data_IF_993322865470
#
_entry.id   IF_993322865470
#
_cell.length_a   1.000
_cell.length_b   1.000
_cell.length_c   1.000
_cell.angle_alpha   90.00
_cell.angle_beta   90.00
_cell.angle_gamma   90.00
#
_symmetry.space_group_name_H-M   'P 1'
#
loop_
_entity.id
_entity.type
_entity.pdbx_description
1 polymer ?
#
# COMPACT_ATOMS: atom_id res chain seq x y z
N UNK A 1 74.88 -19.98 42.11
CA UNK A 1 74.42 -18.05 41.67
C UNK A 1 72.84 -18.52 40.94
N UNK A 2 71.93 -17.97 41.75
CA UNK A 2 70.47 -18.42 41.44
C UNK A 2 69.56 -16.81 42.17
N UNK A 3 69.15 -16.63 40.65
CA UNK A 3 68.17 -15.69 40.59
C UNK A 3 67.22 -15.74 41.33
N UNK A 4 66.08 -15.15 41.79
CA UNK A 4 64.89 -14.77 42.22
C UNK A 4 64.07 -14.46 41.37
N UNK A 5 62.87 -14.76 40.71
CA UNK A 5 61.86 -14.65 40.24
C UNK A 5 61.61 -13.30 40.98
N UNK A 6 61.22 -12.46 40.11
CA UNK A 6 60.34 -11.19 40.58
C UNK A 6 59.14 -10.79 40.55
N UNK A 7 57.89 -11.77 41.66
CA UNK A 7 56.69 -11.44 41.78
C UNK A 7 56.26 -10.23 41.07
N UNK A 8 55.35 -9.83 39.74
CA UNK A 8 54.93 -8.92 39.55
C UNK A 8 53.45 -9.17 40.56
N UNK A 9 53.21 -8.28 41.38
CA UNK A 9 52.18 -8.42 42.06
C UNK A 9 51.10 -7.52 41.24
N UNK A 10 50.05 -8.41 40.59
CA UNK A 10 49.15 -7.33 39.73
C UNK A 10 48.23 -6.76 40.76
N UNK A 11 47.85 -6.02 40.92
CA UNK A 11 46.97 -5.10 41.74
C UNK A 11 45.65 -5.62 41.23
N UNK A 12 45.18 -6.60 41.42
CA UNK A 12 43.44 -6.72 41.25
C UNK A 12 42.93 -5.60 41.82
N UNK A 13 42.09 -4.74 41.12
CA UNK A 13 41.01 -3.70 41.67
C UNK A 13 39.68 -4.40 42.09
N UNK A 14 39.45 -4.47 43.35
CA UNK A 14 38.18 -5.33 43.54
C UNK A 14 37.28 -4.30 42.72
N UNK A 15 36.15 -4.46 42.23
CA UNK A 15 35.13 -3.44 42.09
C UNK A 15 33.90 -3.88 42.99
N UNK A 16 33.45 -2.72 43.81
CA UNK A 16 32.85 -2.43 44.54
C UNK A 16 31.33 -2.84 44.17
N UNK A 17 29.81 -3.42 44.47
CA UNK A 17 28.70 -3.24 44.54
C UNK A 17 28.34 -2.36 44.28
N UNK A 18 28.39 -1.23 44.62
CA UNK A 18 27.62 0.06 44.20
C UNK A 18 28.26 0.80 42.91
N UNK A 19 29.66 0.10 42.40
CA UNK A 19 30.27 1.08 41.20
C UNK A 19 29.08 0.01 40.21
N UNK A 20 29.56 -1.01 40.47
CA UNK A 20 28.78 -2.16 39.19
C UNK A 20 27.30 -1.86 38.88
N UNK A 21 26.41 -1.44 40.10
CA UNK A 21 25.20 -1.07 40.10
C UNK A 21 25.10 0.96 39.73
N UNK A 22 26.03 1.24 39.70
CA UNK A 22 25.76 2.52 38.90
C UNK A 22 26.06 2.55 37.71
N UNK A 23 27.27 1.81 36.90
CA UNK A 23 26.91 1.58 35.44
C UNK A 23 26.14 0.98 35.17
N UNK A 24 25.26 -0.11 35.61
CA UNK A 24 24.54 -0.73 34.97
C UNK A 24 22.70 -0.12 34.84
N UNK A 25 22.58 0.91 36.01
CA UNK A 25 21.98 2.11 36.13
C UNK A 25 21.97 2.92 35.08
N UNK A 26 23.03 3.17 34.81
CA UNK A 26 23.29 4.80 33.45
C UNK A 26 23.09 3.85 32.36
N UNK A 27 23.74 2.82 32.37
CA UNK A 27 23.32 1.84 31.07
C UNK A 27 22.03 2.10 30.36
N UNK A 28 21.29 1.07 31.79
CA UNK A 28 19.96 0.65 31.74
C UNK A 28 18.86 2.23 31.47
N UNK A 29 19.50 3.19 31.89
CA UNK A 29 18.63 4.85 31.58
C UNK A 29 19.07 5.13 30.32
N UNK A 30 20.28 4.57 29.65
CA UNK A 30 20.42 5.08 28.43
C UNK A 30 19.74 4.41 27.19
N UNK A 31 19.97 2.60 27.19
CA UNK A 31 19.47 2.20 26.67
C UNK A 31 17.71 2.30 26.65
N UNK A 32 16.87 2.39 27.87
CA UNK A 32 15.45 2.55 27.64
C UNK A 32 15.18 4.36 26.79
N UNK A 33 16.71 5.24 26.71
CA UNK A 33 15.61 6.43 25.74
C UNK A 33 16.07 5.99 24.77
N UNK A 34 17.35 5.44 23.99
CA UNK A 34 17.59 4.72 23.07
C UNK A 34 16.32 3.67 22.18
N UNK A 35 16.07 2.68 22.92
CA UNK A 35 15.78 1.93 22.07
C UNK A 35 14.14 2.35 21.90
N UNK A 36 13.44 3.03 21.90
CA UNK A 36 12.31 4.04 21.68
C UNK A 36 12.53 4.81 20.46
N UNK A 37 14.06 5.44 20.41
CA UNK A 37 13.80 6.47 19.44
C UNK A 37 14.58 5.58 18.12
N UNK A 38 15.31 4.84 18.75
CA UNK A 38 15.83 3.57 17.56
C UNK A 38 14.72 3.19 17.07
N UNK A 39 13.46 2.79 17.16
CA UNK A 39 11.90 2.08 16.91
C UNK A 39 11.18 2.81 15.72
N UNK A 40 11.53 4.57 16.44
CA UNK A 40 10.86 5.70 15.78
C UNK A 40 11.48 5.87 14.38
N UNK A 41 12.67 5.97 14.48
CA UNK A 41 13.75 5.87 13.70
C UNK A 41 13.37 5.31 12.11
N UNK A 42 13.30 3.50 12.76
CA UNK A 42 12.90 2.70 11.45
C UNK A 42 12.13 2.90 11.01
N UNK A 43 10.81 2.85 11.49
CA UNK A 43 9.46 3.21 11.16
C UNK A 43 9.38 4.42 9.90
N UNK A 44 10.05 5.57 10.26
CA UNK A 44 9.91 6.83 9.35
C UNK A 44 10.95 6.77 8.58
N UNK A 45 12.13 5.69 8.41
CA UNK A 45 12.68 5.06 7.40
C UNK A 45 11.73 3.81 5.86
N UNK A 46 11.19 3.33 6.97
CA UNK A 46 9.81 2.32 6.11
C UNK A 46 8.97 3.30 5.77
N UNK A 47 8.39 4.17 6.02
CA UNK A 47 7.33 5.07 5.98
C UNK A 47 8.11 5.68 4.23
N UNK A 48 8.81 6.16 4.55
CA UNK A 48 9.66 6.71 3.51
C UNK A 48 10.32 6.08 2.74
N UNK A 49 10.18 4.75 2.27
CA UNK A 49 10.50 3.70 1.35
C UNK A 49 9.21 3.58 0.91
N UNK A 50 8.15 2.97 1.54
CA UNK A 50 6.66 3.18 1.25
C UNK A 50 6.48 4.39 0.16
N UNK A 51 6.27 5.69 0.83
CA UNK A 51 6.10 6.63 -0.02
C UNK A 51 7.07 6.65 -1.31
N UNK A 52 8.66 6.14 -1.59
CA UNK A 52 9.13 5.98 -2.77
C UNK A 52 8.31 5.27 -3.61
N UNK A 53 8.43 3.81 -2.92
CA UNK A 53 7.27 3.18 -3.80
C UNK A 53 6.47 3.92 -4.62
N UNK A 54 5.75 4.17 -3.44
CA UNK A 54 4.14 5.24 -3.96
C UNK A 54 4.29 6.02 -5.12
N UNK A 55 5.53 6.96 -4.85
CA UNK A 55 6.15 7.80 -5.88
C UNK A 55 6.10 7.45 -6.89
N UNK A 56 6.63 6.24 -7.33
CA UNK A 56 7.10 5.61 -8.78
C UNK A 56 5.66 5.02 -9.32
N UNK A 57 5.13 4.27 -8.68
CA UNK A 57 3.76 4.12 -9.31
C UNK A 57 2.59 5.67 -9.72
N UNK A 58 2.82 6.62 -8.60
CA UNK A 58 2.01 7.54 -9.25
C UNK A 58 2.94 8.36 -10.47
N UNK A 59 4.42 8.42 -10.73
CA UNK A 59 4.61 8.55 -11.45
C UNK A 59 4.38 7.43 -12.97
N UNK A 60 3.93 6.34 -12.94
CA UNK A 60 4.01 5.80 -13.67
C UNK A 60 2.59 5.93 -14.16
N UNK A 61 1.49 6.44 -13.48
CA UNK A 61 0.22 6.71 -13.74
C UNK A 61 -0.27 7.99 -14.46
N UNK A 62 1.15 8.93 -13.98
CA UNK A 62 0.99 10.11 -15.00
C UNK A 62 1.55 9.57 -16.39
N UNK A 63 2.31 9.26 -16.53
CA UNK A 63 3.10 8.47 -17.46
C UNK A 63 2.23 7.47 -18.97
N UNK A 64 1.21 7.33 -18.18
CA UNK A 64 0.54 6.65 -18.65
C UNK A 64 -0.35 7.41 -19.01
N UNK A 65 -1.01 8.72 -18.20
CA UNK A 65 -1.93 9.30 -19.11
C UNK A 65 -1.55 10.35 -19.19
N UNK A 66 -0.37 10.53 -20.09
CA UNK A 66 -0.13 11.31 -21.68
C UNK A 66 -0.74 11.23 -22.30
N UNK A 67 -1.55 10.00 -22.75
CA UNK A 67 -2.75 9.40 -23.58
C UNK A 67 -3.80 10.21 -23.35
N UNK A 68 -3.89 11.04 -22.22
CA UNK A 68 -5.44 11.76 -22.02
C UNK A 68 -6.28 10.78 -21.03
N UNK A 69 -6.07 9.76 -20.61
CA UNK A 69 -7.10 8.84 -19.92
C UNK A 69 -5.52 7.86 -18.90
N UNK A 70 -6.46 7.34 -17.34
CA UNK A 70 -5.70 6.29 -16.63
C UNK A 70 -6.02 5.39 -17.38
N UNK A 71 -5.33 4.13 -16.29
CA UNK A 71 -5.32 2.57 -16.89
C UNK A 71 -7.09 2.43 -16.69
N UNK A 72 -7.62 1.17 -16.91
CA UNK A 72 -8.87 0.94 -16.79
C UNK A 72 -8.20 0.46 -14.73
N UNK A 73 -9.31 0.39 -14.45
CA UNK A 73 -9.16 -0.56 -12.97
C UNK A 73 -9.29 -1.98 -13.07
N UNK A 74 -9.69 -2.55 -13.97
CA UNK A 74 -10.16 -3.42 -14.21
C UNK A 74 -10.70 -3.73 -15.63
N UNK A 75 -10.06 -4.62 -16.20
CA UNK A 75 -10.60 -4.65 -17.93
C UNK A 75 -10.76 -6.52 -17.56
N UNK A 76 -12.04 -6.43 -18.08
CA UNK A 76 -13.16 -7.85 -17.92
C UNK A 76 -13.73 -8.47 -17.05
N UNK A 77 -13.93 -7.85 -16.42
CA UNK A 77 -14.65 -7.56 -14.88
C UNK A 77 -15.62 -7.78 -14.73
N UNK A 78 -16.87 -7.50 -15.18
CA UNK A 78 -18.10 -7.34 -15.65
C UNK A 78 -18.74 -8.94 -16.87
N UNK A 79 -17.35 -9.90 -17.24
CA UNK A 79 -17.75 -10.50 -17.99
C UNK A 79 -17.62 -11.97 -17.28
N UNK A 80 -18.59 -12.38 -16.77
CA UNK A 80 -18.20 -14.05 -16.33
C UNK A 80 -18.82 -14.85 -17.12
N UNK A 81 -18.46 -16.13 -17.45
CA UNK A 81 -17.47 -16.67 -16.26
C UNK A 81 -15.62 -16.54 -17.00
N UNK A 82 -15.47 -16.07 -18.10
CA UNK A 82 -14.05 -15.79 -18.42
C UNK A 82 -13.65 -14.54 -18.46
N UNK A 83 -13.81 -13.73 -17.70
CA UNK A 83 -13.59 -12.15 -17.33
C UNK A 83 -12.17 -12.68 -17.42
N UNK A 84 -11.25 -11.50 -18.29
CA UNK A 84 -9.78 -11.08 -18.29
C UNK A 84 -9.50 -10.95 -16.98
N UNK A 85 -10.22 -9.88 -16.39
CA UNK A 85 -9.20 -9.53 -14.76
C UNK A 85 -8.14 -9.11 -15.04
N UNK A 86 -7.72 -8.47 -15.95
CA UNK A 86 -6.25 -7.66 -16.20
C UNK A 86 -6.47 -6.10 -15.37
N UNK A 87 -5.42 -6.41 -14.68
CA UNK A 87 -5.89 -5.17 -13.95
C UNK A 87 -4.72 -3.67 -14.30
N UNK A 88 -5.35 -2.64 -13.46
CA UNK A 88 -4.74 -1.40 -13.95
C UNK A 88 -3.03 -1.53 -13.43
N UNK A 89 -2.51 -2.36 -12.42
CA UNK A 89 -1.15 -2.47 -12.57
C UNK A 89 -0.31 -3.17 -13.87
N UNK A 90 -1.15 -4.15 -14.63
CA UNK A 90 -0.37 -4.90 -15.43
C UNK A 90 -0.09 -3.65 -16.78
N UNK A 91 -0.84 -2.73 -16.55
CA UNK A 91 -0.81 -1.55 -17.70
C UNK A 91 0.31 -0.76 -17.30
N UNK A 92 1.00 -0.17 -15.86
CA UNK A 92 2.37 0.29 -15.68
C UNK A 92 3.74 -0.35 -15.59
N UNK A 93 3.46 -1.30 -15.80
CA UNK A 93 4.81 -2.11 -16.14
C UNK A 93 5.69 -1.88 -16.95
N UNK A 94 5.48 -0.91 -18.21
CA UNK A 94 6.61 -0.22 -18.98
C UNK A 94 6.99 0.85 -18.48
N UNK A 95 6.22 1.73 -17.01
CA UNK A 95 6.74 2.76 -16.64
C UNK A 95 7.18 2.81 -15.59
N UNK A 96 7.51 1.10 -14.80
CA UNK A 96 8.27 0.63 -13.80
C UNK A 96 9.34 -0.30 -14.19
N UNK A 97 9.85 -0.64 -15.56
CA UNK A 97 11.27 -0.69 -16.10
C UNK A 97 10.75 -2.18 -15.66
N UNK A 98 9.26 -2.64 -15.74
CA UNK A 98 9.20 -3.85 -16.12
C UNK A 98 8.44 -4.46 -17.03
N UNK A 99 9.36 -3.84 -18.56
CA UNK A 99 9.06 -4.18 -19.80
C UNK A 99 8.69 -6.38 -20.10
N UNK A 100 9.58 -6.74 -19.58
CA UNK A 100 9.91 -7.87 -19.76
C UNK A 100 8.80 -9.08 -18.82
N UNK A 101 8.02 -8.76 -17.74
CA UNK A 101 7.23 -8.70 -17.50
C UNK A 101 5.81 -8.56 -18.13
N UNK A 102 5.76 -7.42 -18.74
CA UNK A 102 4.52 -7.42 -19.77
C UNK A 102 4.48 -8.09 -20.97
N UNK A 103 6.09 -8.20 -22.13
CA UNK A 103 5.83 -8.89 -22.92
C UNK A 103 6.01 -10.14 -22.51
N UNK A 104 5.48 -10.67 -21.88
CA UNK A 104 5.31 -12.00 -21.23
C UNK A 104 3.99 -12.16 -20.69
N UNK A 105 3.06 -11.56 -20.35
CA UNK A 105 1.85 -11.55 -20.17
C UNK A 105 1.02 -11.59 -21.08
N UNK A 106 -0.06 -12.61 -21.27
CA UNK A 106 -0.74 -12.67 -22.66
C UNK A 106 -2.41 -12.17 -22.19
N UNK A 107 -2.74 -11.15 -22.67
CA UNK A 107 -3.96 -10.17 -22.40
C UNK A 107 -4.90 -10.51 -23.09
N UNK A 108 -4.49 -11.72 -23.97
CA UNK A 108 -6.12 -12.72 -24.73
C UNK A 108 -6.43 -13.71 -23.64
N UNK A 109 -5.43 -13.90 -22.29
CA UNK A 109 -6.42 -14.52 -21.81
C UNK A 109 -6.57 -14.09 -19.97
N UNK A 110 -7.42 -14.90 -19.30
CA UNK A 110 -7.17 -14.49 -18.26
C UNK A 110 -6.25 -14.29 -17.07
N UNK A 111 -6.17 -13.32 -16.32
CA UNK A 111 -5.73 -13.18 -15.60
C UNK A 111 -4.68 -14.39 -15.11
N UNK A 112 -6.18 -15.21 -14.07
CA UNK A 112 -6.00 -16.43 -13.09
C UNK A 112 -5.10 -17.42 -14.79
N UNK A 113 -5.36 -17.40 -15.32
CA UNK A 113 -4.85 -18.04 -16.50
C UNK A 113 -3.13 -18.42 -15.86
N UNK A 114 -2.60 -19.75 -16.64
CA UNK A 114 -1.52 -20.55 -15.58
C UNK A 114 -0.15 -19.91 -15.78
N UNK A 115 -0.79 -19.66 -17.38
CA UNK A 115 0.51 -18.26 -18.03
C UNK A 115 0.39 -16.79 -17.23
N UNK A 116 -0.39 -16.20 -17.38
CA UNK A 116 -0.35 -15.21 -16.56
C UNK A 116 0.47 -15.15 -15.13
N UNK A 117 -0.58 -16.13 -14.54
CA UNK A 117 0.24 -16.96 -13.19
C UNK A 117 1.63 -16.67 -13.15
N UNK A 118 2.29 -17.15 -13.88
CA UNK A 118 3.75 -17.40 -14.14
C UNK A 118 4.32 -16.13 -14.63
N UNK A 119 4.30 -15.44 -14.67
CA UNK A 119 4.33 -13.72 -14.85
C UNK A 119 4.29 -12.78 -13.45
N UNK A 120 3.26 -13.07 -12.63
CA UNK A 120 3.31 -12.53 -11.40
C UNK A 120 4.39 -12.64 -10.36
N UNK A 121 5.25 -12.48 -10.74
CA UNK A 121 6.42 -12.09 -9.73
C UNK A 121 6.04 -11.22 -8.68
N UNK A 122 7.04 -11.14 -7.32
CA UNK A 122 6.50 -9.88 -6.70
C UNK A 122 7.96 -8.56 -7.26
N UNK A 123 7.43 -7.65 -7.01
CA UNK A 123 7.63 -6.27 -7.68
C UNK A 123 7.84 -5.38 -6.67
N UNK A 124 9.20 -4.94 -5.97
CA UNK A 124 9.60 -4.49 -5.37
C UNK A 124 8.66 -2.56 -4.95
N UNK A 125 8.38 -2.16 -5.84
CA UNK A 125 7.17 -0.77 -5.87
C UNK A 125 6.05 -1.02 -5.71
N UNK A 126 5.72 -2.28 -5.64
CA UNK A 126 4.32 -2.49 -5.19
C UNK A 126 4.22 -3.14 -3.88
N UNK A 127 5.27 -3.23 -3.18
CA UNK A 127 4.73 -3.76 -1.50
C UNK A 127 5.06 -2.36 -0.59
N UNK A 128 4.88 -2.38 0.29
CA UNK A 128 5.19 -1.20 1.67
C UNK A 128 6.19 -1.87 3.03
N UNK A 129 7.70 -1.88 2.90
CA UNK A 129 8.59 -2.63 3.66
C UNK A 129 7.74 -2.39 5.31
N UNK A 130 6.65 -1.66 5.60
CA UNK A 130 5.73 -1.60 6.86
C UNK A 130 4.87 -2.68 7.38
N UNK A 131 4.29 -3.16 5.95
CA UNK A 131 3.31 -4.02 5.88
C UNK A 131 3.98 -5.63 6.10
N UNK A 132 3.75 -6.28 7.59
CA UNK A 132 4.58 -7.29 7.89
C UNK A 132 3.31 -8.47 8.04
N UNK A 133 1.77 -8.00 7.45
CA UNK A 133 0.68 -9.00 7.48
C UNK A 133 1.12 -10.51 7.09
N UNK A 134 1.05 -11.42 8.00
CA UNK A 134 0.85 -12.72 7.26
C UNK A 134 0.11 -13.00 6.37
N UNK A 135 0.34 -12.87 4.97
CA UNK A 135 -0.41 -13.08 3.61
C UNK A 135 -0.83 -14.27 3.95
N UNK A 136 -2.35 -14.95 4.34
CA UNK A 136 -3.39 -16.20 4.43
C UNK A 136 -2.85 -16.83 2.93
N UNK A 137 -2.89 -17.99 3.51
CA UNK A 137 -2.60 -18.95 2.07
C UNK A 137 -3.73 -18.87 1.11
N UNK A 138 -3.75 -18.70 -0.58
CA UNK A 138 -4.58 -19.21 -1.40
C UNK A 138 -5.70 -20.47 -1.26
N UNK A 139 -6.78 -20.45 -0.67
CA UNK A 139 -7.50 -21.39 -0.80
C UNK A 139 -7.86 -22.22 -1.37
N UNK A 140 -7.84 -21.21 -2.43
CA UNK A 140 -8.78 -21.35 -4.01
C UNK A 140 -8.08 -21.92 -5.16
N UNK A 141 -6.33 -21.99 -4.88
CA UNK A 141 -5.31 -22.38 -5.42
C UNK A 141 -5.35 -21.52 -6.67
N UNK A 142 -6.28 -20.62 -7.00
CA UNK A 142 -6.56 -19.94 -8.29
C UNK A 142 -5.95 -18.87 -8.19
N UNK A 143 -4.50 -18.45 -7.60
CA UNK A 143 -4.05 -16.88 -7.30
C UNK A 143 -2.71 -17.67 -6.39
N UNK A 144 -2.41 -19.03 -6.23
CA UNK A 144 -0.87 -19.42 -5.82
C UNK A 144 0.43 -19.06 -6.24
N UNK A 145 1.55 -18.92 -5.47
CA UNK A 145 2.37 -18.03 -6.38
C UNK A 145 2.62 -17.09 -6.71
N UNK A 146 1.91 -16.08 -6.89
CA UNK A 146 1.63 -15.00 -7.60
C UNK A 146 2.06 -14.23 -6.53
N UNK A 147 2.75 -12.71 -7.27
CA UNK A 147 3.30 -11.65 -7.00
C UNK A 147 2.40 -10.77 -6.07
N UNK A 148 2.41 -9.66 -4.57
CA UNK A 148 1.25 -9.30 -4.26
C UNK A 148 1.58 -7.86 -4.10
N UNK A 149 0.41 -7.11 -3.93
CA UNK A 149 0.51 -5.67 -4.07
C UNK A 149 -0.17 -5.09 -2.29
N UNK A 150 0.25 -4.36 -1.62
CA UNK A 150 0.10 -3.73 -0.60
C UNK A 150 -0.36 -2.18 -1.16
N UNK A 151 -0.68 -2.34 -2.61
CA UNK A 151 -1.45 -0.69 -2.87
C UNK A 151 -2.68 -1.18 -3.56
N UNK A 152 -3.98 -0.51 -3.56
CA UNK A 152 -4.88 -0.86 -4.90
C UNK A 152 -5.30 0.54 -5.30
N UNK A 153 -5.86 0.36 -6.15
CA UNK A 153 -6.84 1.51 -7.13
C UNK A 153 -8.02 1.82 -6.41
N UNK A 154 -8.39 2.86 -6.41
CA UNK A 154 -9.24 3.73 -6.07
C UNK A 154 -10.73 3.39 -6.82
N UNK A 155 -12.02 2.22 -6.75
CA UNK A 155 -12.61 2.22 -7.15
C UNK A 155 -14.08 3.31 -7.19
N UNK A 156 -13.86 3.80 -5.84
CA UNK A 156 -15.06 4.71 -5.13
C UNK A 156 -15.26 4.84 -4.05
N UNK A 157 -16.29 5.50 -3.59
CA UNK A 157 -17.21 5.01 -2.59
C UNK A 157 -18.14 4.19 -2.24
N UNK A 158 -18.40 3.44 -1.15
CA UNK A 158 -19.66 2.38 -1.36
C UNK A 158 -20.26 2.39 0.09
N UNK A 159 -21.23 1.82 0.16
CA UNK A 159 -21.99 1.98 1.61
C UNK A 159 -23.25 2.96 1.31
N UNK A 160 -24.01 2.74 2.32
CA UNK A 160 -25.45 3.57 2.76
C UNK A 160 -25.59 4.87 2.47
N UNK A 161 -24.63 5.56 3.12
CA UNK A 161 -24.20 6.59 2.86
C UNK A 161 -23.66 7.58 1.54
N UNK A 162 -23.14 6.40 0.47
CA UNK A 162 -22.96 6.62 -0.42
C UNK A 162 -23.89 6.49 -1.59
N UNK A 163 -25.29 6.29 -0.95
CA UNK A 163 -26.32 6.36 -1.32
C UNK A 163 -26.84 4.47 -2.55
N UNK A 164 -25.80 3.47 -2.37
CA UNK A 164 -25.78 1.99 -2.55
C UNK A 164 -25.51 0.92 -1.33
N UNK A 165 -27.42 0.80 -1.37
CA UNK A 165 -26.70 -0.51 -0.54
C UNK A 165 -25.63 -1.97 -0.60
N UNK A 166 -25.68 -2.41 -1.72
CA UNK A 166 -24.37 -2.84 -2.38
C UNK A 166 -24.26 -2.32 -4.08
N UNK A 167 -22.49 -2.15 -3.87
CA UNK A 167 -22.39 -1.71 -5.16
C UNK A 167 -21.73 -0.73 -4.43
N UNK A 168 -21.81 0.71 -6.20
CA UNK A 168 -20.72 1.98 -6.19
C UNK A 168 -22.15 2.57 -7.06
N UNK A 169 -22.78 3.40 -6.80
CA UNK A 169 -23.48 4.72 -7.51
C UNK A 169 -22.33 5.00 -8.29
N UNK A 170 -22.86 5.32 -10.12
CA UNK A 170 -22.03 6.06 -10.85
C UNK A 170 -21.53 7.56 -9.99
N UNK A 171 -22.36 7.78 -9.54
CA UNK A 171 -21.73 9.49 -9.17
C UNK A 171 -20.84 9.55 -7.73
N UNK A 172 -20.70 8.20 -7.68
CA UNK A 172 -19.18 8.41 -6.43
C UNK A 172 -17.94 7.28 -7.37
N UNK A 173 -18.15 7.20 -8.53
CA UNK A 173 -16.93 6.33 -8.77
C UNK A 173 -15.81 7.50 -8.52
N UNK A 174 -14.61 6.39 -8.05
CA UNK A 174 -13.45 7.17 -8.63
C UNK A 174 -12.91 7.36 -10.06
N UNK A 175 -11.43 6.68 -10.00
CA UNK A 175 -10.31 6.87 -11.44
C UNK A 175 -10.35 5.59 -11.90
N UNK A 176 -10.17 5.06 -10.77
CA UNK A 176 -9.56 3.09 -11.38
C UNK A 176 -10.99 2.27 -11.03
N UNK A 177 -11.77 2.66 -12.35
CA UNK A 177 -12.78 1.95 -12.22
C UNK A 177 -13.14 0.75 -13.42
N UNK A 178 -14.27 -0.14 -13.62
CA UNK A 178 -14.27 -1.34 -14.65
C UNK A 178 -14.71 -1.22 -15.59
N UNK A 179 -13.91 -1.73 -16.53
CA UNK A 179 -14.01 -1.96 -18.18
C UNK A 179 -14.49 -0.41 -18.68
N UNK A 180 -14.20 0.66 -18.27
CA UNK A 180 -14.36 2.25 -18.66
C UNK A 180 -12.73 2.63 -18.08
N UNK A 181 -12.34 3.56 -19.45
CA UNK A 181 -11.24 4.26 -19.14
C UNK A 181 -11.78 5.67 -18.53
N UNK A 182 -11.23 6.22 -17.71
CA UNK A 182 -11.81 7.88 -17.58
C UNK A 182 -10.37 8.63 -17.51
N UNK A 183 -10.82 9.36 -18.29
CA UNK A 183 -10.40 10.81 -18.99
C UNK A 183 -9.81 11.63 -18.03
N UNK A 184 -8.60 12.01 -18.15
CA UNK A 184 -7.81 13.19 -17.41
C UNK A 184 -9.15 14.55 -17.36
N UNK A 185 -9.83 14.70 -18.44
CA UNK A 185 -11.00 15.71 -18.20
C UNK A 185 -12.31 15.61 -17.36
N UNK A 186 -12.32 14.36 -17.32
CA UNK A 186 -13.84 13.60 -16.91
C UNK A 186 -13.64 13.93 -14.99
N UNK A 187 -12.43 14.46 -14.84
CA UNK A 187 -12.10 14.23 -13.49
C UNK A 187 -12.33 15.69 -12.64
N UNK A 188 -13.40 16.13 -12.41
CA UNK A 188 -14.03 17.31 -12.15
C UNK A 188 -13.33 18.21 -10.75
N UNK A 189 -13.18 17.21 -9.53
CA UNK A 189 -12.79 18.01 -8.53
C UNK A 189 -11.37 18.44 -8.76
N UNK A 190 -10.61 17.81 -9.48
CA UNK A 190 -9.16 18.51 -9.46
C UNK A 190 -8.12 17.35 -9.76
N UNK A 191 -7.06 17.24 -10.35
CA UNK A 191 -5.91 16.01 -10.27
C UNK A 191 -5.70 15.80 -9.20
N UNK A 192 -5.42 17.09 -8.11
CA UNK A 192 -4.39 17.14 -7.06
C UNK A 192 -5.69 16.66 -5.95
N UNK A 193 -6.55 16.99 -6.31
CA UNK A 193 -7.58 16.53 -4.75
C UNK A 193 -8.17 15.52 -5.30
N UNK A 194 -8.11 14.52 -6.40
CA UNK A 194 -8.39 13.11 -6.58
C UNK A 194 -7.44 11.91 -6.28
N UNK A 195 -8.10 11.39 -5.39
CA UNK A 195 -6.59 10.06 -5.23
C UNK A 195 -7.10 9.05 -6.33
N UNK A 196 -6.14 8.55 -7.18
CA UNK A 196 -6.24 6.94 -8.03
C UNK A 196 -5.81 6.16 -7.33
N UNK A 197 -4.24 5.96 -6.22
CA UNK A 197 -4.05 4.85 -5.75
C UNK A 197 -3.85 4.62 -3.89
N UNK A 198 -4.12 3.93 -3.05
CA UNK A 198 -3.78 4.19 -1.80
C UNK A 198 -3.46 3.09 -1.43
N UNK A 199 -2.75 3.01 -0.54
CA UNK A 199 -2.45 1.91 0.55
C UNK A 199 -3.41 1.11 1.16
N UNK A 200 -3.08 0.08 1.18
CA UNK A 200 -4.26 -1.20 1.66
C UNK A 200 -3.91 -2.08 2.78
N UNK A 201 -4.68 -2.50 4.45
CA UNK A 201 -4.46 -3.47 5.15
C UNK A 201 -5.66 -4.46 5.35
N UNK A 202 -5.14 -5.43 5.35
CA UNK A 202 -6.18 -6.52 6.07
C UNK A 202 -7.17 -6.97 4.27
N UNK A 203 -6.62 -6.52 2.90
CA UNK A 203 -7.52 -7.16 2.25
C UNK A 203 -7.24 -8.96 1.55
N UNK A 204 -8.39 -9.32 1.33
CA UNK A 204 -8.16 -10.47 0.88
C UNK A 204 -7.31 -10.88 -0.10
N UNK A 205 -6.72 -12.24 0.14
CA UNK A 205 -5.65 -12.35 -1.17
C UNK A 205 -5.66 -12.25 -2.55
N UNK A 206 -7.23 -12.43 -3.07
CA UNK A 206 -7.16 -12.75 -4.47
C UNK A 206 -6.90 -11.25 -5.09
N UNK A 207 -7.05 -9.95 -4.20
CA UNK A 207 -7.45 -9.05 -4.59
C UNK A 207 -5.80 -8.03 -4.16
N UNK A 208 -5.13 -8.63 -3.38
CA UNK A 208 -3.55 -8.02 -2.96
C UNK A 208 -2.85 -8.21 -4.62
N UNK A 209 -3.15 -9.57 -5.15
CA UNK A 209 -2.58 -9.93 -6.26
C UNK A 209 -2.50 -8.92 -7.22
N UNK A 210 -1.30 -8.83 -7.66
CA UNK A 210 -1.23 -7.35 -8.47
C UNK A 210 -1.59 -7.38 -9.96
N UNK A 211 -1.52 -8.97 -10.40
CA UNK A 211 -2.19 -9.10 -12.34
C UNK A 211 -3.98 -9.24 -11.78
N UNK A 212 -4.64 -9.22 -10.80
CA UNK A 212 -6.04 -9.19 -10.69
C UNK A 212 -6.72 -7.85 -10.49
N UNK A 213 -7.36 -7.90 -11.51
CA UNK A 213 -8.09 -6.69 -11.80
C UNK A 213 -9.22 -6.34 -10.57
N UNK A 214 -9.50 -7.66 -9.49
CA UNK A 214 -10.30 -6.81 -8.57
C UNK A 214 -9.13 -5.87 -7.52
N UNK A 215 -8.17 -5.90 -7.81
CA UNK A 215 -7.15 -4.70 -7.20
C UNK A 215 -7.42 -3.46 -7.04
N UNK A 216 -8.56 -3.58 -6.76
CA UNK A 216 -9.64 -1.88 -6.89
C UNK A 216 -10.11 -2.07 -5.44
N UNK A 217 -10.66 -1.31 -4.79
CA UNK A 217 -11.53 -0.54 -3.51
C UNK A 217 -12.20 0.19 -3.76
N UNK A 218 -13.42 -0.16 -3.21
CA UNK A 218 -14.65 0.88 -2.82
C UNK A 218 -13.91 1.40 -1.19
N UNK A 219 -14.21 2.52 -0.80
CA UNK A 219 -14.34 2.90 0.22
C UNK A 219 -15.75 3.13 0.98
N UNK A 220 -15.95 2.41 2.15
CA UNK A 220 -16.87 2.54 3.17
C UNK A 220 -17.30 4.15 3.50
N UNK A 221 -17.96 4.84 3.09
CA UNK A 221 -18.18 6.11 3.24
C UNK A 221 -18.43 6.32 4.77
N UNK A 222 -18.46 5.84 5.09
CA UNK A 222 -18.67 6.35 6.90
C UNK A 222 -17.11 5.50 7.68
N UNK A 223 -16.47 4.76 7.10
CA UNK A 223 -15.90 3.96 7.78
C UNK A 223 -13.72 4.50 7.67
N UNK A 224 -13.68 4.78 8.77
CA UNK A 224 -12.66 5.79 9.18
C UNK A 224 -10.75 4.92 8.39
N UNK A 225 -9.98 5.90 8.41
CA UNK A 225 -8.71 5.26 8.07
C UNK A 225 -8.13 4.46 8.72
N UNK A 226 -7.77 3.41 8.30
CA UNK A 226 -7.35 1.78 9.49
C UNK A 226 -8.33 1.35 10.63
N UNK A 227 -9.77 1.95 10.49
CA UNK A 227 -10.70 1.60 10.65
C UNK A 227 -10.93 -0.09 10.11
N UNK A 228 -11.90 -0.93 10.68
CA UNK A 228 -12.03 -2.77 10.26
C UNK A 228 -13.41 -2.14 9.80
N UNK A 229 -14.01 -2.17 8.69
CA UNK A 229 -14.92 -2.18 7.79
C UNK A 229 -15.68 -3.21 7.46
N UNK A 230 -17.35 -3.50 7.79
CA UNK A 230 -18.12 -4.71 7.32
C UNK A 230 -17.49 -5.14 5.81
N UNK A 231 -17.43 -4.16 4.92
CA UNK A 231 -17.51 -4.97 3.61
C UNK A 231 -16.08 -5.18 3.29
N UNK A 232 -14.85 -4.38 3.81
CA UNK A 232 -13.48 -5.12 4.10
C UNK A 232 -12.83 -4.24 2.63
N UNK A 233 -11.82 -3.91 2.78
CA UNK A 233 -10.69 -3.46 1.44
C UNK A 233 -10.47 -2.06 1.27
N UNK A 234 -10.58 -1.27 2.84
CA UNK A 234 -10.72 0.03 2.78
C UNK A 234 -9.53 0.42 2.94
N UNK A 235 -9.29 1.35 2.99
CA UNK A 235 -7.94 2.65 2.79
C UNK A 235 -7.26 2.51 4.31
N UNK A 236 -5.85 1.58 4.01
CA UNK A 236 -5.08 1.48 5.46
C UNK A 236 -4.12 1.13 5.18
N UNK A 237 -2.99 1.71 6.11
CA UNK A 237 -1.36 1.12 6.50
C UNK A 237 -0.97 0.90 7.48
N UNK A 238 0.13 -0.14 7.51
CA UNK A 238 1.09 -0.29 8.76
C UNK A 238 1.79 0.67 9.32
N UNK A 239 1.31 2.00 9.04
CA UNK A 239 1.98 2.81 9.41
C UNK A 239 1.55 3.43 10.43
N UNK A 240 1.82 3.57 11.81
CA UNK A 240 1.11 4.63 12.69
C UNK A 240 1.04 5.53 12.59
N UNK A 241 -0.60 6.13 12.74
CA UNK A 241 -1.24 7.24 12.69
C UNK A 241 -1.60 7.61 11.37
N UNK A 242 -1.91 6.74 10.19
CA UNK A 242 -2.03 7.14 8.84
C UNK A 242 -2.37 6.12 7.34
N UNK A 243 -2.26 6.64 6.52
CA UNK A 243 -1.95 5.41 5.20
C UNK A 243 -1.27 6.51 4.10
N UNK A 244 -0.51 6.19 3.25
CA UNK A 244 -0.15 7.03 1.68
C UNK A 244 -1.12 6.50 0.96
N UNK A 245 -1.55 7.60 0.01
CA UNK A 245 -2.02 7.75 -0.90
C UNK A 245 -1.31 8.58 -2.13
N UNK A 246 -1.74 8.80 -3.60
CA UNK A 246 -1.38 8.86 -4.96
C UNK A 246 -2.41 9.81 -5.15
N UNK A 247 -2.59 11.14 -5.75
CA UNK A 247 -3.39 12.06 -6.36
C UNK A 247 -2.99 11.78 -8.12
N UNK A 248 -4.15 11.84 -8.75
CA UNK A 248 -3.93 11.79 -10.29
C UNK A 248 -2.89 11.81 -10.61
N UNK A 249 -2.26 13.57 -10.19
CA UNK A 249 -1.35 14.07 -10.82
C UNK A 249 0.13 13.35 -10.40
N UNK A 250 0.09 12.22 -9.44
CA UNK A 250 0.96 11.46 -9.46
C UNK A 250 1.69 12.28 -7.98
N UNK A 251 1.13 13.24 -7.18
CA UNK A 251 1.89 13.53 -5.84
C UNK A 251 1.35 12.45 -4.95
N UNK A 252 2.21 12.02 -4.13
CA UNK A 252 1.98 11.26 -2.93
C UNK A 252 1.36 12.14 -1.32
N UNK A 253 0.93 11.68 -0.83
CA UNK A 253 0.37 12.74 0.31
C UNK A 253 -0.22 11.43 0.90
N UNK A 254 0.12 12.19 2.54
CA UNK A 254 -0.10 11.78 3.92
C UNK A 254 -1.44 11.55 4.29
N UNK A 255 -2.21 10.85 4.54
CA UNK A 255 -3.70 10.94 4.99
C UNK A 255 -4.11 10.48 6.60
N UNK A 256 -3.83 11.64 7.53
CA UNK A 256 -3.73 11.21 9.14
C UNK A 256 -5.42 10.28 9.12
N UNK A 257 -5.20 9.20 10.25
CA UNK A 257 -6.34 9.01 10.73
C UNK A 257 -7.68 9.62 11.27
N UNK A 258 -6.89 10.63 11.94
CA UNK A 258 -8.16 12.07 12.48
C UNK A 258 -8.61 12.57 10.97
N UNK A 259 -8.27 12.22 9.71
CA UNK A 259 -8.85 13.05 8.70
C UNK A 259 -10.48 13.11 8.63
N UNK A 260 -10.90 14.22 8.76
CA UNK A 260 -12.54 14.06 8.40
C UNK A 260 -13.43 13.26 7.85
N UNK A 261 -14.18 12.42 7.64
CA UNK A 261 -14.98 11.37 6.70
C UNK A 261 -15.28 12.75 5.82
N UNK A 262 -15.63 13.42 5.96
CA UNK A 262 -16.57 14.52 4.47
C UNK A 262 -15.52 14.03 3.37
N UNK A 263 -13.89 15.11 4.30
CA UNK A 263 -12.65 15.23 3.09
C UNK A 263 -12.41 14.05 2.81
N UNK A 264 -12.43 13.02 3.42
CA UNK A 264 -11.59 11.58 2.66
C UNK A 264 -12.75 11.49 1.37
N UNK A 265 -14.10 11.17 1.92
CA UNK A 265 -14.89 10.92 1.04
C UNK A 265 -14.58 11.78 -0.60
N UNK A 266 -14.96 12.67 0.08
CA UNK A 266 -14.35 14.18 -1.44
C UNK A 266 -12.78 13.56 -2.21
N UNK A 267 -12.32 12.99 -1.62
CA UNK A 267 -11.10 12.66 -2.03
C UNK A 267 -11.19 11.30 -2.99
N UNK A 268 -12.15 10.80 -3.00
CA UNK A 268 -12.04 9.16 -3.04
C UNK A 268 -13.38 9.35 -4.69
N UNK A 269 -13.93 10.25 -5.12
CA UNK A 269 -14.69 10.74 -5.84
C UNK A 269 -13.76 11.59 -7.07
N UNK A 270 -14.28 11.14 -8.69
CA UNK A 270 -13.91 11.67 -9.85
C UNK A 270 -14.61 13.08 -9.94
N UNK A 271 -16.17 13.11 -9.58
CA UNK A 271 -17.11 14.06 -10.25
C UNK A 271 -17.85 14.41 -8.37
N UNK A 272 -17.04 14.81 -7.55
CA UNK A 272 -18.55 14.89 -5.96
C UNK A 272 -18.99 16.75 -6.70
N UNK A 273 -20.21 16.08 -6.53
CA UNK A 273 -21.37 17.06 -6.23
C UNK A 273 -21.35 17.16 -4.36
N UNK A 274 -21.12 18.60 -4.16
CA UNK A 274 -20.81 18.25 -2.31
C UNK A 274 -22.05 17.53 -1.70
N UNK A 275 -21.14 16.16 -1.55
CA UNK A 275 -21.86 15.60 0.00
C UNK A 275 -21.70 16.05 1.10
N UNK A 276 -21.48 17.63 0.90
CA UNK A 276 -21.23 17.98 2.72
C UNK A 276 -21.95 19.13 2.59
N UNK A 277 -23.38 19.46 2.40
CA UNK A 277 -24.32 19.91 2.70
C UNK A 277 -25.55 19.89 3.99
#
# INVERSE_FOLDING_TARGET
>A
MATRPSKICRSRCAFTLIELLVVVAIIGALVGLLLPAVQAAREAARRTQCMNHLKQVGLALVAFSDAGQLPVGCVGCDQFPAGRLTSWNTHLLPYLEQQALLDAYDFTQPARSMGNRAVAITIAEFLCPSDDSERYADTSAKWSNCGYTDYGGIYGLEGSAAGAGYGIDAASFGVLVYDQPVRLADITDGLSHTLAVAELLNRRIPETVWINGHNVFAQEATTPINAPSSLGGDLGSAHPGGALAVACEGHVRWLADATPQPVLNAWLTRAGEDHAR
#
